data_IF_412722223054
#
_entry.id   IF_412722223054
#
_cell.length_a   1.000
_cell.length_b   1.000
_cell.length_c   1.000
_cell.angle_alpha   90.00
_cell.angle_beta   90.00
_cell.angle_gamma   90.00
#
_symmetry.space_group_name_H-M   'P 1'
#
loop_
_entity.id
_entity.type
_entity.pdbx_description
1 polymer ?
#
# COMPACT_ATOMS: atom_id res chain seq x y z
N UNK A 1 -10.00 -34.13 47.23
CA UNK A 1 -10.89 -32.92 46.87
C UNK A 1 -12.61 -33.75 45.91
N UNK A 2 -13.57 -33.17 46.77
CA UNK A 2 -14.98 -33.22 46.22
C UNK A 2 -14.89 -33.01 44.92
N UNK A 3 -15.68 -33.87 43.40
CA UNK A 3 -15.77 -33.38 42.39
C UNK A 3 -16.56 -31.78 41.83
N UNK A 4 -17.51 -31.49 43.46
CA UNK A 4 -18.21 -30.24 43.05
C UNK A 4 -17.37 -29.20 43.28
N UNK A 5 -16.61 -29.11 44.67
CA UNK A 5 -15.29 -28.31 45.06
C UNK A 5 -13.93 -27.86 43.60
N UNK A 6 -13.89 -29.22 43.13
CA UNK A 6 -12.86 -28.75 41.99
C UNK A 6 -13.92 -27.97 40.43
N UNK A 7 -14.98 -28.09 40.29
CA UNK A 7 -16.08 -27.31 39.77
C UNK A 7 -16.03 -25.52 40.11
N UNK A 8 -16.15 -25.46 41.72
CA UNK A 8 -16.44 -24.30 41.62
C UNK A 8 -15.06 -23.39 41.69
N UNK A 9 -13.76 -23.98 42.12
CA UNK A 9 -12.62 -23.35 41.72
C UNK A 9 -12.41 -23.52 40.31
N UNK A 10 -12.54 -24.15 39.38
CA UNK A 10 -12.55 -23.41 37.74
C UNK A 10 -13.27 -22.50 37.63
N UNK A 11 -14.47 -22.41 38.03
CA UNK A 11 -15.30 -21.87 37.88
C UNK A 11 -14.80 -20.10 38.12
N UNK A 12 -14.17 -19.69 39.59
CA UNK A 12 -13.56 -18.84 39.96
C UNK A 12 -12.59 -18.04 39.10
N UNK A 13 -11.76 -19.11 38.59
CA UNK A 13 -10.49 -19.20 37.96
C UNK A 13 -10.99 -17.92 36.66
N UNK A 14 -11.98 -18.94 36.01
CA UNK A 14 -12.24 -18.33 34.65
C UNK A 14 -12.99 -16.51 34.95
N UNK A 15 -13.93 -16.35 36.15
CA UNK A 15 -14.51 -14.85 36.20
C UNK A 15 -13.38 -14.13 36.92
N UNK A 16 -12.15 -14.59 37.38
CA UNK A 16 -11.13 -13.24 37.21
C UNK A 16 -10.43 -12.91 35.98
N UNK A 17 -10.28 -13.71 35.13
CA UNK A 17 -9.50 -13.23 33.94
C UNK A 17 -10.46 -12.04 32.59
N UNK A 18 -9.96 -10.85 33.53
CA UNK A 18 -9.83 -9.61 32.53
C UNK A 18 -8.12 -9.77 31.50
N UNK A 19 -8.60 -11.00 30.75
CA UNK A 19 -7.38 -11.30 29.80
C UNK A 19 -7.73 -10.37 28.15
N UNK A 20 -7.43 -8.77 28.15
CA UNK A 20 -7.68 -8.30 27.20
C UNK A 20 -7.16 -8.96 25.75
N UNK A 21 -7.87 -9.40 25.34
CA UNK A 21 -8.04 -10.03 23.58
C UNK A 21 -7.66 -9.17 23.02
N UNK A 22 -6.18 -8.61 22.43
CA UNK A 22 -6.33 -7.68 21.31
C UNK A 22 -6.41 -8.47 20.13
N UNK A 23 -6.79 -8.76 19.12
CA UNK A 23 -6.50 -8.81 17.79
C UNK A 23 -5.83 -8.20 17.10
N UNK A 24 -4.92 -8.71 16.84
CA UNK A 24 -3.86 -8.28 16.02
C UNK A 24 -4.08 -8.62 14.89
N UNK A 25 -4.64 -7.37 13.73
CA UNK A 25 -5.51 -7.40 12.39
C UNK A 25 -3.84 -7.87 11.90
N UNK A 26 -4.61 -9.28 10.99
CA UNK A 26 -3.42 -9.65 9.87
C UNK A 26 -3.12 -8.66 9.25
N UNK A 27 -1.49 -8.43 9.32
CA UNK A 27 -0.71 -7.06 8.58
C UNK A 27 -0.67 -7.86 7.37
N UNK A 28 -1.44 -7.91 6.42
CA UNK A 28 -1.97 -8.39 5.17
C UNK A 28 -0.81 -7.31 4.07
N UNK A 29 -0.17 -7.63 3.26
CA UNK A 29 0.78 -6.51 2.80
C UNK A 29 -0.91 -6.48 1.08
N UNK A 30 -0.69 -5.21 1.33
CA UNK A 30 -1.33 -4.66 0.58
C UNK A 30 -0.87 -4.26 -0.74
N UNK A 31 -1.23 -4.27 -1.92
CA UNK A 31 -0.89 -3.78 -3.44
C UNK A 31 -1.47 -2.55 -3.39
N UNK A 32 -0.74 -1.38 -3.69
CA UNK A 32 -1.19 -0.18 -3.67
C UNK A 32 -1.29 -0.24 -5.56
N UNK A 33 -2.56 -0.02 -5.75
CA UNK A 33 -2.74 0.25 -7.36
C UNK A 33 -2.08 1.63 -7.96
N UNK A 34 -1.58 1.74 -8.35
CA UNK A 34 -0.71 2.78 -9.15
C UNK A 34 -1.62 2.68 -10.55
N UNK A 35 -1.74 4.10 -10.54
CA UNK A 35 -2.20 4.19 -12.02
C UNK A 35 -1.68 5.36 -13.15
N UNK A 36 -1.44 5.14 -13.93
CA UNK A 36 -0.57 6.05 -15.09
C UNK A 36 -1.49 7.22 -15.28
N UNK A 37 -1.48 8.65 -14.92
CA UNK A 37 -2.37 9.38 -15.36
C UNK A 37 -1.62 9.85 -16.72
N UNK A 38 -2.79 9.57 -17.50
CA UNK A 38 -1.90 9.68 -19.14
C UNK A 38 -2.92 11.31 -19.16
N UNK A 39 -1.86 11.80 -20.26
CA UNK A 39 -2.31 13.12 -20.62
C UNK A 39 -3.84 13.22 -21.67
N UNK A 40 -4.76 13.84 -21.36
CA UNK A 40 -5.90 13.90 -21.62
C UNK A 40 -5.98 13.85 -22.95
N UNK A 41 -4.68 13.79 -23.87
CA UNK A 41 -5.11 13.17 -25.63
C UNK A 41 -4.27 12.18 -25.83
N UNK A 42 -3.71 11.25 -24.90
CA UNK A 42 -3.71 9.93 -25.05
C UNK A 42 -4.75 9.33 -25.92
N UNK A 43 -4.86 9.06 -27.07
CA UNK A 43 -5.74 8.09 -28.02
C UNK A 43 -5.09 6.62 -27.84
N UNK A 44 -5.08 6.08 -27.27
CA UNK A 44 -4.79 4.43 -27.59
C UNK A 44 -4.91 3.80 -29.58
N UNK A 45 -4.10 3.28 -29.94
CA UNK A 45 -4.23 3.10 -31.43
C UNK A 45 -5.56 2.35 -30.98
N UNK A 46 -6.63 2.98 -31.95
CA UNK A 46 -7.86 2.16 -32.43
C UNK A 46 -7.29 1.39 -33.74
N UNK A 47 -7.48 0.19 -33.22
CA UNK A 47 -6.75 -0.49 -34.28
C UNK A 47 -8.25 -0.94 -35.84
N UNK A 48 -7.96 0.12 -36.74
CA UNK A 48 -9.07 0.40 -37.45
C UNK A 48 -9.10 -1.22 -38.03
N UNK A 49 -10.51 -2.01 -38.34
CA UNK A 49 -10.89 -3.14 -38.53
C UNK A 49 -10.22 -4.22 -39.03
N UNK A 50 -11.03 -5.44 -37.86
CA UNK A 50 -10.46 -7.01 -38.32
C UNK A 50 -9.02 -7.62 -38.11
N UNK A 51 -7.93 -7.14 -36.97
CA UNK A 51 -6.87 -7.86 -37.37
C UNK A 51 -7.32 -8.95 -36.10
N UNK A 52 -6.26 -9.45 -35.66
CA UNK A 52 -6.18 -10.34 -34.21
C UNK A 52 -5.65 -9.10 -33.14
N UNK A 53 -7.02 -9.31 -32.15
CA UNK A 53 -6.33 -7.93 -31.14
C UNK A 53 -5.40 -8.72 -30.79
N UNK A 54 -4.13 -8.08 -30.19
CA UNK A 54 -2.74 -7.81 -29.83
C UNK A 54 -3.14 -7.31 -28.37
N UNK A 55 -3.42 -8.23 -27.34
CA UNK A 55 -3.04 -7.69 -25.77
C UNK A 55 -1.79 -8.05 -25.73
N UNK A 56 -1.31 -6.61 -25.13
CA UNK A 56 -0.12 -6.43 -24.65
C UNK A 56 -0.27 -6.94 -23.03
N UNK A 57 0.98 -7.78 -22.57
CA UNK A 57 0.84 -7.93 -21.12
C UNK A 57 1.63 -6.50 -20.30
N UNK A 58 0.59 -5.56 -19.96
CA UNK A 58 0.79 -4.39 -19.27
C UNK A 58 1.65 -4.92 -17.89
N UNK A 59 2.88 -4.67 -18.07
CA UNK A 59 3.88 -4.87 -16.99
C UNK A 59 4.30 -3.60 -16.36
N UNK A 60 3.76 -3.37 -14.95
CA UNK A 60 3.65 -1.97 -14.49
C UNK A 60 5.83 -1.93 -14.28
N UNK A 61 6.06 -0.50 -14.84
CA UNK A 61 7.35 0.02 -14.26
C UNK A 61 7.67 0.07 -12.96
N UNK A 62 6.38 0.39 -12.11
CA UNK A 62 7.05 0.73 -10.42
C UNK A 62 5.85 -0.53 -9.99
N UNK A 63 5.71 -1.14 -8.79
CA UNK A 63 4.91 -2.13 -8.12
C UNK A 63 5.53 -0.91 -6.63
N UNK A 64 4.03 -0.89 -5.81
CA UNK A 64 3.84 -0.28 -4.42
C UNK A 64 3.45 -1.37 -3.67
N UNK A 65 3.27 -1.56 -2.57
CA UNK A 65 3.35 -2.40 -1.29
C UNK A 65 3.37 -1.75 -0.20
N UNK A 66 1.74 -1.92 0.82
CA UNK A 66 2.00 -1.03 2.23
C UNK A 66 2.22 -2.75 2.68
N UNK A 67 3.09 -2.49 3.96
CA UNK A 67 3.23 -3.46 5.26
C UNK A 67 3.91 -3.13 6.31
N UNK A 68 2.56 -3.42 7.33
CA UNK A 68 3.07 -2.67 8.99
C UNK A 68 3.62 -1.29 9.10
N UNK A 69 2.54 -0.13 8.13
CA UNK A 69 2.69 1.06 7.55
C UNK A 69 4.46 1.45 6.98
N UNK A 70 4.99 0.25 6.47
CA UNK A 70 6.42 0.89 5.53
C UNK A 70 5.47 0.39 4.34
N UNK A 71 5.62 1.68 3.81
CA UNK A 71 5.59 1.72 1.83
C UNK A 71 6.66 1.07 1.14
N UNK A 72 6.72 0.61 0.64
CA UNK A 72 7.92 -0.69 -0.23
C UNK A 72 7.23 -0.08 -1.74
N UNK A 73 8.02 0.58 -2.52
CA UNK A 73 8.38 1.17 -3.93
C UNK A 73 9.20 -0.06 -4.67
N UNK A 74 9.04 -0.47 -5.75
CA UNK A 74 10.09 -1.06 -6.18
C UNK A 74 9.95 -0.70 -7.94
N UNK A 75 11.07 -0.27 -8.38
CA UNK A 75 11.04 0.08 -10.03
C UNK A 75 12.05 -1.11 -10.78
N UNK A 76 10.69 -1.72 -11.55
CA UNK A 76 11.29 -2.57 -12.09
C UNK A 76 11.98 -2.13 -13.45
N UNK A 77 12.51 -0.86 -13.84
CA UNK A 77 12.83 -0.69 -15.13
C UNK A 77 13.96 0.37 -14.49
N UNK A 78 15.02 1.23 -15.50
CA UNK A 78 16.37 1.47 -15.06
C UNK A 78 15.48 2.88 -14.93
N UNK A 79 15.38 3.92 -13.94
CA UNK A 79 14.73 4.84 -14.27
C UNK A 79 15.92 5.63 -13.85
N UNK A 80 16.06 6.57 -14.13
CA UNK A 80 17.10 8.35 -14.15
C UNK A 80 17.15 8.41 -12.77
N UNK A 81 15.84 8.88 -12.72
CA UNK A 81 15.19 9.72 -11.47
C UNK A 81 14.08 9.43 -11.51
N UNK A 82 13.14 9.39 -10.10
CA UNK A 82 11.83 9.52 -9.71
C UNK A 82 11.68 10.60 -8.00
N UNK A 83 10.50 11.07 -8.29
CA UNK A 83 10.24 11.69 -7.00
C UNK A 83 9.27 11.09 -6.59
N UNK A 84 9.31 10.73 -5.08
CA UNK A 84 7.93 10.37 -4.88
C UNK A 84 7.85 10.81 -3.65
N UNK A 85 5.83 11.28 -3.67
CA UNK A 85 5.30 12.14 -2.67
C UNK A 85 4.27 11.64 -2.30
N UNK A 86 3.98 11.46 -0.63
CA UNK A 86 3.02 10.87 -0.19
C UNK A 86 2.02 11.53 0.41
N UNK A 87 0.96 11.80 0.63
CA UNK A 87 0.10 13.10 0.76
C UNK A 87 -0.92 11.96 1.79
N UNK A 88 -1.05 12.65 3.17
CA UNK A 88 -2.41 12.49 3.83
C UNK A 88 -3.87 13.11 3.07
N UNK A 89 -4.80 12.82 2.60
CA UNK A 89 -5.65 13.40 1.58
C UNK A 89 -7.07 14.14 2.73
N UNK A 90 -6.87 13.66 4.22
CA UNK A 90 -7.69 14.24 5.34
C UNK A 90 -7.02 15.69 5.13
N UNK A 91 -5.82 15.54 5.21
CA UNK A 91 -5.53 17.32 6.23
C UNK A 91 -4.69 17.95 4.71
N UNK A 92 -4.34 16.98 3.94
CA UNK A 92 -3.62 17.53 2.22
C UNK A 92 -2.12 17.50 2.84
N UNK A 93 -1.62 16.91 4.39
CA UNK A 93 -0.24 17.19 4.47
C UNK A 93 0.71 16.58 3.97
N UNK A 94 1.75 16.60 3.37
CA UNK A 94 2.76 15.84 2.59
C UNK A 94 3.57 15.20 3.79
N UNK A 95 3.50 14.15 3.74
CA UNK A 95 4.32 13.42 4.83
C UNK A 95 5.42 12.70 4.35
N UNK A 96 5.38 12.71 3.63
CA UNK A 96 6.76 12.16 2.56
C UNK A 96 7.20 12.85 1.12
N UNK A 97 8.29 13.10 1.29
CA UNK A 97 8.62 13.50 -0.46
C UNK A 97 10.42 13.69 -0.58
N UNK A 98 10.63 12.58 -1.56
CA UNK A 98 11.94 12.15 -1.87
C UNK A 98 12.03 12.09 -3.32
N UNK A 99 13.55 13.11 -3.68
CA UNK A 99 13.71 12.90 -5.36
C UNK A 99 14.75 11.97 -5.38
N UNK A 100 14.65 10.97 -5.72
CA UNK A 100 16.31 9.45 -5.72
C UNK A 100 17.04 9.34 -7.41
N UNK A 101 18.14 9.31 -7.30
CA UNK A 101 18.48 9.16 -8.53
C UNK A 101 18.64 7.42 -9.15
N UNK A 102 18.55 6.83 -10.16
CA UNK A 102 18.37 5.40 -10.09
C UNK A 102 18.23 4.47 -9.04
N UNK A 103 16.79 4.54 -8.62
CA UNK A 103 16.33 4.37 -7.58
C UNK A 103 16.20 2.60 -7.86
N UNK A 104 15.84 1.58 -6.99
CA UNK A 104 15.40 0.29 -7.67
C UNK A 104 14.61 -0.06 -6.59
N UNK A 105 14.69 0.02 -5.07
CA UNK A 105 14.02 -0.20 -4.13
C UNK A 105 13.69 0.96 -3.52
N UNK A 106 12.62 1.49 -2.55
CA UNK A 106 12.19 2.18 -0.78
C UNK A 106 11.28 1.57 -0.72
N UNK A 107 11.95 2.24 1.13
CA UNK A 107 10.89 1.67 1.77
C UNK A 107 10.94 3.42 2.72
N UNK A 108 9.40 3.28 2.88
CA UNK A 108 9.02 4.75 3.46
C UNK A 108 8.25 4.22 4.60
N UNK A 109 8.46 4.43 5.84
CA UNK A 109 8.08 4.79 7.10
C UNK A 109 7.84 5.87 7.57
N UNK A 110 6.14 5.20 7.42
CA UNK A 110 5.37 6.45 7.89
C UNK A 110 4.70 5.06 9.26
N UNK A 111 5.25 4.78 10.30
CA UNK A 111 5.24 4.37 11.56
C UNK A 111 5.33 5.53 12.40
N UNK A 112 3.76 6.16 13.32
CA UNK A 112 3.32 7.43 13.99
C UNK A 112 2.47 8.32 13.24
N UNK A 113 2.27 7.80 11.79
CA UNK A 113 1.01 8.39 10.86
C UNK A 113 0.01 8.32 11.45
N UNK A 114 -1.09 9.06 11.16
CA UNK A 114 -2.51 9.04 11.62
C UNK A 114 -3.06 8.36 10.65
N UNK A 115 -4.47 6.99 11.34
CA UNK A 115 -4.89 6.03 10.28
C UNK A 115 -5.81 7.09 9.35
N UNK A 116 -5.57 6.67 8.32
CA UNK A 116 -6.46 7.32 7.51
C UNK A 116 -6.01 7.09 5.93
N UNK A 117 -6.89 8.09 4.93
CA UNK A 117 -6.22 8.10 3.55
C UNK A 117 -5.38 8.55 3.04
N UNK A 118 -4.86 8.30 1.97
CA UNK A 118 -3.21 8.77 1.65
C UNK A 118 -3.52 8.32 0.26
N UNK A 119 -2.76 9.15 -0.62
CA UNK A 119 -1.79 9.21 -1.96
C UNK A 119 -0.64 8.82 -2.03
N UNK A 120 0.00 8.01 -2.58
CA UNK A 120 1.06 8.39 -3.45
C UNK A 120 1.30 8.54 -4.74
N UNK A 121 2.17 9.63 -5.03
CA UNK A 121 2.43 10.35 -6.48
C UNK A 121 4.54 9.38 -6.56
N UNK A 122 3.97 9.44 -7.42
CA UNK A 122 6.11 8.57 -8.84
C UNK A 122 5.82 9.56 -9.57
N UNK A 123 6.45 10.42 -10.07
CA UNK A 123 6.97 11.21 -11.00
C UNK A 123 7.88 10.70 -11.50
N UNK A 124 8.52 10.56 -12.66
CA UNK A 124 9.67 10.26 -13.74
C UNK A 124 9.74 11.24 -15.00
N UNK A 125 10.60 11.19 -15.43
CA UNK A 125 10.69 11.91 -16.49
C UNK A 125 9.78 12.15 -17.90
N UNK A 126 9.22 9.98 -18.53
CA UNK A 126 8.46 10.19 -18.56
C UNK A 126 6.85 10.25 -18.14
N UNK A 127 6.92 9.43 -16.67
CA UNK A 127 5.82 9.21 -16.24
C UNK A 127 5.16 9.54 -15.23
N UNK A 128 4.25 9.72 -14.76
CA UNK A 128 3.24 10.17 -13.69
C UNK A 128 2.49 8.84 -13.45
N UNK A 129 3.04 8.18 -11.63
CA UNK A 129 1.62 7.34 -11.43
C UNK A 129 1.39 8.01 -10.24
N UNK A 130 0.02 7.70 -9.97
CA UNK A 130 -0.54 7.76 -8.86
C UNK A 130 -1.43 6.69 -7.96
N UNK A 131 -1.47 6.68 -6.80
CA UNK A 131 -2.23 5.20 -6.25
C UNK A 131 -2.49 5.85 -4.91
N UNK A 132 -3.89 4.82 -4.33
CA UNK A 132 -4.51 5.26 -3.09
C UNK A 132 -4.48 4.03 -1.89
N UNK A 133 -4.00 4.30 -0.92
CA UNK A 133 -3.92 3.75 0.41
C UNK A 133 -4.84 3.97 1.58
N UNK A 134 -4.99 3.05 2.33
CA UNK A 134 -5.32 3.44 3.91
C UNK A 134 -3.93 2.63 4.87
N UNK A 135 -3.85 3.65 6.01
CA UNK A 135 -3.12 3.84 7.11
C UNK A 135 -3.93 2.66 8.43
#
# INVERSE_FOLDING_TARGET
MNMRRLLFILLTIFSLGNIAVHAEKVNDCIKIVLQQTVPGDYIPPINKEGGPVVRSIYMPIVDAYLYNNVVNVSFNENIESATITITNETTGETVYSETCSNPVTLNIDLNGEKSGEYSIEIETDDIFLEGYFNL
#
